data_IF_020839430532
#
_entry.id   IF_020839430532
#
_cell.length_a   1.000
_cell.length_b   1.000
_cell.length_c   1.000
_cell.angle_alpha   90.00
_cell.angle_beta   90.00
_cell.angle_gamma   90.00
#
_symmetry.space_group_name_H-M   'P 1'
#
loop_
_entity.id
_entity.type
_entity.pdbx_description
1 polymer ?
#
# COMPACT_ATOMS: atom_id res chain seq x y z
N UNK A 1 5.05 -20.90 -11.35
CA UNK A 1 3.28 -20.91 -10.24
C UNK A 1 3.10 -19.81 -11.01
N UNK A 2 2.32 -19.35 -11.85
CA UNK A 2 1.96 -18.39 -12.78
C UNK A 2 0.28 -18.01 -11.43
N UNK A 3 0.52 -17.05 -11.60
CA UNK A 3 -1.01 -16.31 -10.58
C UNK A 3 -1.99 -16.19 -11.26
N UNK A 4 -3.07 -17.18 -11.72
CA UNK A 4 -3.87 -17.67 -12.91
C UNK A 4 -5.38 -16.43 -12.79
N UNK A 5 -5.13 -15.40 -11.62
CA UNK A 5 -6.52 -14.40 -11.59
C UNK A 5 -5.09 -13.40 -11.45
N UNK A 6 -5.38 -12.51 -12.08
CA UNK A 6 -5.22 -10.74 -12.34
C UNK A 6 -5.50 -9.96 -11.31
N UNK A 7 -6.39 -10.55 -10.36
CA UNK A 7 -7.08 -10.07 -8.78
C UNK A 7 -5.97 -9.97 -7.68
N UNK A 8 -5.55 -11.46 -7.54
CA UNK A 8 -4.57 -11.84 -6.46
C UNK A 8 -3.60 -11.25 -6.70
N UNK A 9 -2.80 -10.77 -7.97
CA UNK A 9 -1.73 -10.36 -8.40
C UNK A 9 -1.23 -8.80 -7.61
N UNK A 10 -2.43 -8.43 -7.62
CA UNK A 10 -2.30 -7.26 -7.74
C UNK A 10 -2.07 -6.40 -5.85
N UNK A 11 -2.55 -7.37 -4.85
CA UNK A 11 -2.57 -7.26 -3.56
C UNK A 11 -0.75 -7.71 -3.15
N UNK A 12 0.07 -8.66 -3.90
CA UNK A 12 1.49 -8.81 -3.88
C UNK A 12 2.14 -7.61 -3.23
N UNK A 13 1.88 -6.61 -4.76
CA UNK A 13 2.58 -5.09 -4.18
C UNK A 13 2.57 -4.16 -3.45
N UNK A 14 1.31 -4.61 -3.05
CA UNK A 14 0.84 -3.70 -1.60
C UNK A 14 1.17 -4.19 -0.63
N UNK A 15 1.00 -5.21 -0.19
CA UNK A 15 1.83 -6.12 0.85
C UNK A 15 3.24 -5.73 1.20
N UNK A 16 4.36 -6.06 -0.34
CA UNK A 16 5.63 -5.63 -0.13
C UNK A 16 5.75 -4.49 0.31
N UNK A 17 5.24 -3.49 -0.48
CA UNK A 17 5.64 -1.86 0.07
C UNK A 17 5.20 -1.64 1.65
N UNK A 18 4.11 -2.14 1.77
CA UNK A 18 3.89 -2.02 3.11
C UNK A 18 4.36 -2.98 4.65
N UNK A 19 5.57 -3.93 4.05
CA UNK A 19 5.83 -4.61 4.85
C UNK A 19 7.20 -3.91 5.74
N UNK A 20 7.54 -2.75 5.39
CA UNK A 20 8.53 -2.11 6.19
C UNK A 20 7.75 -1.18 7.53
N UNK A 21 6.14 -1.43 7.38
CA UNK A 21 5.25 -1.43 8.67
C UNK A 21 5.54 -2.18 10.09
N UNK A 22 6.14 -3.44 9.54
CA UNK A 22 6.08 -4.48 10.76
C UNK A 22 7.32 -3.81 11.53
N UNK A 23 8.09 -2.75 11.14
CA UNK A 23 9.05 -1.97 11.91
C UNK A 23 8.54 -1.10 13.03
N UNK A 24 7.73 -0.66 12.57
CA UNK A 24 7.48 0.81 13.36
C UNK A 24 5.49 0.65 13.95
N UNK A 25 4.65 -0.23 13.03
CA UNK A 25 3.18 -0.34 13.30
C UNK A 25 3.17 -1.57 12.78
N UNK A 26 3.65 -2.42 14.07
CA UNK A 26 3.27 -4.14 13.44
C UNK A 26 1.90 -4.42 13.72
N UNK A 27 0.98 -3.64 14.35
CA UNK A 27 -0.39 -4.04 14.50
C UNK A 27 -1.19 -3.90 12.75
N UNK A 28 -0.30 -3.34 12.48
CA UNK A 28 -1.35 -3.22 10.86
C UNK A 28 -1.44 -4.64 10.02
N UNK A 29 -0.67 -5.62 10.52
CA UNK A 29 -1.06 -6.60 10.67
C UNK A 29 -2.20 -7.34 10.92
N UNK A 30 -2.70 -7.21 12.03
CA UNK A 30 -4.12 -7.26 12.62
C UNK A 30 -4.97 -6.59 12.11
N UNK A 31 -5.03 -5.54 11.03
CA UNK A 31 -5.76 -4.41 10.70
C UNK A 31 -6.35 -3.40 11.68
N UNK A 32 -5.42 -2.88 12.20
CA UNK A 32 -4.96 -1.62 13.31
C UNK A 32 -4.53 -0.75 12.62
N UNK A 33 -5.07 0.46 12.47
CA UNK A 33 -3.70 1.79 12.09
C UNK A 33 -5.02 2.79 13.01
N UNK A 34 -4.09 3.52 13.84
CA UNK A 34 -4.69 4.66 14.17
C UNK A 34 -4.77 5.94 13.47
N UNK A 35 -3.81 5.98 12.61
CA UNK A 35 -3.35 7.26 12.24
C UNK A 35 -3.00 7.03 10.75
N UNK A 36 -3.48 6.71 9.55
CA UNK A 36 -3.02 6.26 8.08
C UNK A 36 -2.03 7.60 7.60
N UNK A 37 -1.95 8.42 7.94
CA UNK A 37 -1.29 9.71 7.48
C UNK A 37 0.08 9.32 8.05
N UNK A 38 0.15 9.50 9.14
CA UNK A 38 1.59 8.97 10.14
C UNK A 38 2.20 7.60 9.51
N UNK A 39 1.56 6.72 9.12
CA UNK A 39 1.86 5.34 8.99
C UNK A 39 2.19 5.59 7.23
N UNK A 40 1.90 6.56 6.28
CA UNK A 40 1.96 6.50 4.77
C UNK A 40 3.06 7.80 5.06
N UNK A 41 3.61 8.45 5.95
CA UNK A 41 4.58 9.71 5.72
C UNK A 41 6.05 8.29 6.71
N UNK A 42 5.94 7.71 7.47
CA UNK A 42 6.63 6.38 8.01
C UNK A 42 7.03 5.42 6.27
N UNK A 43 6.36 5.18 5.04
CA UNK A 43 6.47 4.63 4.19
C UNK A 43 7.17 5.39 2.80
N UNK A 44 7.39 6.53 2.98
CA UNK A 44 7.73 7.59 2.64
C UNK A 44 9.55 7.78 2.68
N UNK A 45 9.83 7.51 4.01
CA UNK A 45 10.92 7.93 4.69
C UNK A 45 11.76 6.57 4.52
N UNK A 46 10.95 5.74 4.28
CA UNK A 46 11.65 3.97 4.86
C UNK A 46 12.79 3.82 3.57
N UNK A 47 13.90 3.86 3.21
CA UNK A 47 14.73 4.10 2.21
C UNK A 47 14.50 3.08 1.26
N UNK A 48 14.84 1.33 1.97
CA UNK A 48 14.91 0.20 1.77
C UNK A 48 13.27 -0.51 0.91
N UNK A 49 13.08 0.42 0.11
CA UNK A 49 11.56 0.17 -0.51
C UNK A 49 11.61 0.55 -1.89
N UNK A 50 11.11 -0.58 -2.72
CA UNK A 50 10.54 0.68 -4.00
C UNK A 50 9.04 1.32 -4.12
N UNK A 51 8.51 1.85 -2.67
CA UNK A 51 7.34 2.22 -2.68
C UNK A 51 7.80 3.63 -3.42
N UNK A 52 8.61 4.12 -2.90
CA UNK A 52 9.81 5.37 -2.74
C UNK A 52 9.99 5.89 -4.61
N UNK A 53 10.12 4.58 -5.65
CA UNK A 53 10.42 4.57 -7.12
C UNK A 53 8.71 4.77 -7.18
N UNK A 54 7.55 3.84 -6.91
CA UNK A 54 6.26 4.38 -7.25
C UNK A 54 5.87 5.24 -7.04
N UNK A 55 6.20 6.28 -6.32
CA UNK A 55 5.87 7.60 -5.81
C UNK A 55 6.07 8.35 -6.96
N UNK A 56 7.00 8.34 -7.28
CA UNK A 56 7.73 9.15 -8.85
C UNK A 56 9.10 9.68 -8.35
N UNK A 57 9.19 9.40 -6.75
CA UNK A 57 11.08 9.69 -5.99
C UNK A 57 11.91 9.02 -6.62
N UNK A 58 13.44 9.09 -6.71
CA UNK A 58 14.24 8.51 -7.28
C UNK A 58 14.92 8.06 -6.14
N UNK A 59 15.01 6.30 -6.28
CA UNK A 59 15.18 5.89 -4.91
C UNK A 59 15.97 4.63 -5.20
N UNK A 60 15.49 4.03 -6.24
CA UNK A 60 16.44 2.54 -6.77
C UNK A 60 16.02 2.50 -8.27
N UNK A 61 15.57 3.85 -9.16
CA UNK A 61 15.10 3.52 -10.32
C UNK A 61 15.68 2.78 -11.56
N UNK A 62 17.20 2.15 -10.84
CA UNK A 62 17.71 1.14 -11.95
C UNK A 62 17.63 0.11 -11.73
N UNK A 63 17.08 -0.42 -10.54
CA UNK A 63 17.07 -2.08 -10.06
C UNK A 63 15.54 -2.70 -10.42
N UNK A 64 14.31 -1.76 -10.55
CA UNK A 64 13.21 -1.91 -10.13
C UNK A 64 12.64 -1.97 -11.79
N UNK A 65 11.75 -2.89 -12.10
CA UNK A 65 10.81 -2.41 -13.53
C UNK A 65 9.02 -2.31 -13.00
N UNK A 66 9.15 -0.62 -13.13
CA UNK A 66 7.81 -0.45 -12.56
C UNK A 66 6.64 -0.01 -13.55
N UNK A 67 6.94 -0.65 -15.05
CA UNK A 67 5.90 -0.52 -15.67
C UNK A 67 4.63 -0.70 -16.04
N UNK A 68 4.61 -2.19 -15.59
CA UNK A 68 3.40 -3.16 -15.70
C UNK A 68 2.34 -2.51 -14.59
N UNK A 69 3.52 -2.32 -13.22
CA UNK A 69 2.58 -1.97 -11.99
C UNK A 69 1.80 -0.21 -12.00
N UNK A 70 2.35 0.23 -12.75
CA UNK A 70 2.27 1.91 -12.91
C UNK A 70 1.43 1.78 -13.75
N UNK A 71 1.15 1.11 -15.04
CA UNK A 71 0.10 1.06 -15.91
C UNK A 71 -1.37 0.93 -15.60
N UNK A 72 -0.90 -0.34 -14.65
CA UNK A 72 -2.02 -1.03 -13.58
C UNK A 72 -2.74 -0.18 -13.08
N UNK A 73 -2.28 1.06 -12.29
CA UNK A 73 -2.59 1.41 -11.38
C UNK A 73 -2.91 3.00 -12.22
N UNK A 74 -2.24 2.89 -13.06
CA UNK A 74 -2.72 4.20 -14.44
C UNK A 74 -1.84 5.74 -13.54
N UNK A 75 -0.11 5.23 -13.50
CA UNK A 75 0.07 5.84 -13.09
C UNK A 75 0.61 6.44 -11.21
N UNK A 76 2.13 7.34 -11.19
CA UNK A 76 2.47 7.35 -9.87
C UNK A 76 1.27 7.77 -8.90
N UNK A 77 0.45 8.75 -9.23
CA UNK A 77 -0.55 9.56 -8.48
C UNK A 77 -1.74 8.69 -8.17
N UNK A 78 -2.06 7.71 -9.34
CA UNK A 78 -3.13 6.91 -8.95
C UNK A 78 -2.14 5.54 -8.06
N UNK A 79 -1.27 5.42 -7.92
CA UNK A 79 -0.56 4.40 -7.07
C UNK A 79 -0.70 5.30 -5.38
N UNK A 80 -0.43 6.24 -5.45
CA UNK A 80 -0.50 7.02 -4.19
C UNK A 80 -1.71 6.82 -3.46
N UNK A 81 -2.42 7.40 -4.36
CA UNK A 81 -4.11 7.46 -4.02
C UNK A 81 -4.42 5.99 -3.51
N UNK A 82 -4.19 4.68 -4.02
CA UNK A 82 -4.43 3.43 -3.89
C UNK A 82 -3.93 3.11 -2.57
N UNK A 83 -2.64 3.21 -2.59
CA UNK A 83 -2.01 3.13 -1.29
C UNK A 83 -2.61 3.93 0.20
N UNK A 84 -2.86 5.04 -0.11
CA UNK A 84 -3.91 6.02 1.00
C UNK A 84 -4.65 5.60 0.87
N UNK A 85 -5.85 4.96 0.12
CA UNK A 85 -7.06 4.03 0.21
C UNK A 85 -7.00 2.66 0.95
N UNK A 86 -6.27 1.75 0.76
CA UNK A 86 -6.12 0.95 1.40
C UNK A 86 -5.57 0.71 2.95
N UNK A 87 -4.98 2.22 3.11
CA UNK A 87 -4.29 2.34 4.69
C UNK A 87 -5.59 2.84 5.46
N UNK A 88 -6.37 3.84 4.67
CA UNK A 88 -7.43 3.83 5.25
C UNK A 88 -8.79 3.36 5.66
N UNK A 89 -8.84 1.95 4.72
CA UNK A 89 -9.51 1.03 4.95
C UNK A 89 -9.13 0.21 5.96
N UNK A 90 -7.74 0.40 6.51
CA UNK A 90 -7.60 -0.32 7.17
C UNK A 90 -7.59 0.62 9.26
N UNK A 91 -7.25 1.39 8.49
CA UNK A 91 -7.61 3.12 9.78
C UNK A 91 -9.28 2.86 10.24
N UNK A 92 -10.48 2.53 9.60
CA UNK A 92 -11.52 2.14 9.42
C UNK A 92 -11.96 1.09 10.66
N UNK A 93 -12.29 1.28 11.66
CA UNK A 93 -12.81 0.21 12.91
C UNK A 93 -14.01 -0.38 12.22
N UNK A 94 -13.91 -2.04 12.21
CA UNK A 94 -14.54 -2.77 12.13
C UNK A 94 -16.09 -2.14 12.26
N UNK A 95 -16.22 -1.88 13.57
CA UNK A 95 -17.89 -1.20 13.82
C UNK A 95 -17.93 -0.22 12.99
N UNK A 96 -17.75 0.99 12.43
CA UNK A 96 -17.88 1.56 11.87
C UNK A 96 -18.53 0.85 10.32
N UNK A 97 -18.13 0.10 9.80
CA UNK A 97 -18.13 -0.75 8.55
C UNK A 97 -19.49 -1.72 8.93
N UNK A 98 -19.45 -1.96 9.74
CA UNK A 98 -21.17 -2.82 10.37
C UNK A 98 -22.30 -1.78 10.42
N UNK A 99 -22.10 -0.36 10.84
CA UNK A 99 -23.06 0.62 11.05
C UNK A 99 -23.46 0.49 8.86
N UNK A 100 -22.97 0.16 8.12
CA UNK A 100 -23.13 0.72 6.83
C UNK A 100 -23.75 -0.39 6.15
N UNK A 101 -23.39 -1.50 6.77
CA UNK A 101 -23.63 -2.67 5.87
C UNK A 101 -25.41 -3.09 6.63
N UNK A 102 -26.06 -2.77 7.39
CA UNK A 102 -27.05 -2.78 8.25
C UNK A 102 -28.13 -1.83 7.60
N UNK A 103 -27.88 -1.21 6.81
CA UNK A 103 -28.87 -0.22 5.86
C UNK A 103 -29.14 -0.36 4.71
#
# INVERSE_FOLDING_TARGET
MAIDRDAHFIHIPNYIHLNPLDLKFPEWRERKINNYKKVFEYLESYRWSSHLDYLGKNNFPSVTNRKLLLDYFGGENKYRKSILEWLKEIDLDESEIKNYLLE
#
